data_IF_204331684358
#
_entry.id   IF_204331684358
#
_cell.length_a   1.000
_cell.length_b   1.000
_cell.length_c   1.000
_cell.angle_alpha   90.00
_cell.angle_beta   90.00
_cell.angle_gamma   90.00
#
_symmetry.space_group_name_H-M   'P 1'
#
loop_
_entity.id
_entity.type
_entity.pdbx_description
1 polymer ?
#
# COMPACT_ATOMS: atom_id res chain seq x y z
N UNK A 1 12.21 22.21 18.01
CA UNK A 1 12.16 21.62 16.91
C UNK A 1 13.41 20.39 17.05
N UNK A 2 12.78 19.17 16.55
CA UNK A 2 13.77 18.76 16.56
C UNK A 2 13.59 17.71 15.28
N UNK A 3 15.17 17.55 14.47
CA UNK A 3 15.18 17.02 13.55
C UNK A 3 16.03 15.66 13.22
N UNK A 4 15.35 13.95 12.93
CA UNK A 4 15.68 13.05 12.94
C UNK A 4 16.25 12.50 11.57
N UNK A 5 17.79 12.80 11.39
CA UNK A 5 18.19 12.02 10.20
C UNK A 5 18.69 10.70 10.46
N UNK A 6 18.08 9.57 9.62
CA UNK A 6 18.24 8.38 9.72
C UNK A 6 19.10 7.42 8.00
N UNK A 7 20.49 7.61 8.14
CA UNK A 7 20.92 7.04 6.81
C UNK A 7 21.33 6.01 7.30
N UNK A 8 21.04 4.88 6.14
CA UNK A 8 21.01 3.28 6.06
C UNK A 8 21.97 2.93 4.86
N UNK A 9 22.46 2.37 5.14
CA UNK A 9 23.16 1.51 4.10
C UNK A 9 23.30 0.32 3.91
N UNK A 10 22.84 -0.75 3.27
CA UNK A 10 22.70 -2.17 3.33
C UNK A 10 23.46 -2.86 1.92
N UNK A 11 24.11 -3.80 2.54
CA UNK A 11 24.54 -4.77 1.25
C UNK A 11 24.97 -5.72 1.20
N UNK A 12 23.84 -6.73 -0.16
CA UNK A 12 23.14 -7.85 -0.17
C UNK A 12 24.54 -8.33 -1.58
N UNK A 13 24.95 -9.70 -1.03
CA UNK A 13 25.46 -10.51 -2.17
C UNK A 13 25.10 -11.87 -2.48
N UNK A 14 25.03 -12.45 -3.18
CA UNK A 14 24.60 -13.62 -3.56
C UNK A 14 25.56 -14.08 -4.61
N UNK A 15 26.59 -15.35 -4.78
CA UNK A 15 27.20 -15.63 -5.80
C UNK A 15 26.45 -16.70 -6.47
N UNK A 16 27.28 -16.69 -8.11
CA UNK A 16 26.93 -17.70 -9.26
C UNK A 16 26.55 -18.70 -8.84
N UNK A 17 25.80 -19.40 -8.11
CA UNK A 17 25.31 -20.50 -7.79
C UNK A 17 24.94 -21.60 -9.22
N UNK A 18 25.17 -21.47 -10.12
CA UNK A 18 25.08 -21.99 -11.26
C UNK A 18 26.48 -22.65 -11.40
N UNK A 19 27.73 -21.80 -11.05
CA UNK A 19 29.19 -22.54 -11.00
C UNK A 19 29.32 -23.79 -11.11
N UNK A 20 30.14 -24.40 -11.65
CA UNK A 20 30.10 -26.18 -10.88
C UNK A 20 30.52 -26.34 -9.26
N UNK A 21 31.27 -25.63 -9.49
CA UNK A 21 32.40 -25.59 -8.21
C UNK A 21 30.80 -25.67 -6.85
N UNK A 22 29.37 -25.14 -6.77
CA UNK A 22 28.69 -25.62 -5.97
C UNK A 22 27.61 -26.62 -6.01
N UNK A 23 27.90 -27.38 -7.27
CA UNK A 23 26.93 -28.36 -7.72
C UNK A 23 25.60 -28.66 -7.74
N UNK A 24 24.86 -27.53 -7.79
CA UNK A 24 23.46 -27.00 -8.00
C UNK A 24 22.86 -27.05 -9.67
N UNK A 25 24.29 -27.12 -10.42
CA UNK A 25 23.69 -27.76 -11.53
C UNK A 25 25.24 -28.40 -12.23
N UNK A 26 24.48 -29.47 -13.38
CA UNK A 26 25.44 -29.94 -14.29
C UNK A 26 25.28 -30.07 -15.21
N UNK A 27 26.39 -30.75 -16.16
CA UNK A 27 26.35 -30.34 -17.90
C UNK A 27 26.44 -32.05 -18.86
N UNK A 28 25.72 -32.24 -19.18
CA UNK A 28 25.60 -33.32 -20.16
C UNK A 28 25.51 -32.95 -21.65
N UNK A 29 26.48 -33.96 -22.28
CA UNK A 29 26.77 -33.51 -24.02
C UNK A 29 25.63 -34.74 -24.46
N UNK A 30 24.24 -34.09 -25.49
CA UNK A 30 23.63 -35.21 -25.78
C UNK A 30 23.74 -34.91 -27.35
N UNK A 31 23.60 -35.79 -27.92
CA UNK A 31 23.70 -35.59 -29.91
C UNK A 31 22.24 -36.30 -30.00
N UNK A 32 22.00 -35.04 -31.35
CA UNK A 32 20.74 -35.60 -31.47
C UNK A 32 20.86 -36.76 -32.70
N UNK A 33 19.37 -36.70 -33.38
CA UNK A 33 19.05 -37.89 -33.97
C UNK A 33 19.50 -37.36 -35.54
N UNK A 34 20.23 -36.16 -35.70
CA UNK A 34 21.36 -35.77 -36.55
C UNK A 34 22.91 -35.42 -36.72
N UNK A 35 23.11 -36.41 -35.45
CA UNK A 35 24.52 -36.10 -35.33
C UNK A 35 24.62 -35.01 -34.84
N UNK A 36 23.68 -33.83 -34.43
CA UNK A 36 24.28 -32.63 -33.54
C UNK A 36 24.29 -32.40 -32.21
N UNK A 37 25.57 -32.55 -31.46
CA UNK A 37 26.52 -32.21 -30.30
C UNK A 37 25.60 -30.92 -29.43
N UNK A 38 25.26 -30.95 -28.86
CA UNK A 38 24.24 -29.67 -27.93
C UNK A 38 24.68 -30.47 -26.65
N UNK A 39 25.37 -29.23 -25.62
CA UNK A 39 25.46 -29.76 -23.89
C UNK A 39 24.39 -29.01 -23.28
N UNK A 40 23.56 -29.85 -22.62
CA UNK A 40 22.18 -29.45 -21.85
C UNK A 40 22.96 -29.00 -20.36
N UNK A 41 22.20 -28.39 -20.12
CA UNK A 41 22.78 -28.31 -18.51
C UNK A 41 21.43 -28.11 -17.64
N UNK A 42 21.25 -28.83 -16.59
CA UNK A 42 19.70 -29.01 -15.31
C UNK A 42 20.32 -29.21 -14.44
N UNK A 43 19.46 -28.93 -13.50
CA UNK A 43 19.84 -29.12 -12.32
C UNK A 43 19.02 -30.49 -11.50
N UNK A 44 19.91 -31.03 -10.33
CA UNK A 44 19.36 -32.50 -10.03
C UNK A 44 18.05 -31.73 -8.86
N UNK A 45 18.00 -30.84 -8.54
CA UNK A 45 17.46 -30.13 -7.59
C UNK A 45 15.79 -29.70 -7.86
N UNK A 46 15.43 -29.57 -9.86
CA UNK A 46 14.58 -28.83 -10.52
C UNK A 46 13.00 -29.59 -9.68
N UNK A 47 13.12 -30.57 -9.30
CA UNK A 47 11.67 -31.17 -9.10
C UNK A 47 11.79 -31.19 -7.20
N UNK A 48 12.74 -30.61 -6.68
CA UNK A 48 12.39 -30.84 -5.29
C UNK A 48 11.67 -29.80 -4.99
N UNK A 49 11.34 -30.34 -3.51
CA UNK A 49 10.31 -29.53 -2.70
C UNK A 49 10.96 -28.00 -2.48
N UNK A 50 11.78 -27.50 -2.41
CA UNK A 50 12.60 -26.33 -2.49
C UNK A 50 13.63 -26.66 -3.71
N UNK A 51 13.05 -24.81 -4.13
CA UNK A 51 13.76 -24.61 -5.24
C UNK A 51 15.19 -24.55 -4.90
N UNK A 52 15.70 -24.41 -6.11
CA UNK A 52 17.87 -24.42 -5.91
C UNK A 52 18.07 -22.70 -6.34
N UNK A 53 18.90 -22.17 -5.85
CA UNK A 53 19.59 -20.79 -5.86
C UNK A 53 19.39 -20.27 -7.10
N UNK A 54 19.47 -19.23 -6.86
CA UNK A 54 19.08 -18.27 -8.39
C UNK A 54 20.52 -18.50 -8.75
N UNK A 55 20.68 -18.43 -10.20
CA UNK A 55 22.13 -19.19 -11.10
C UNK A 55 22.77 -17.04 -11.67
N UNK A 56 22.30 -16.58 -11.04
CA UNK A 56 22.63 -15.19 -11.38
C UNK A 56 23.77 -14.35 -9.92
N UNK A 57 24.87 -14.00 -9.91
CA UNK A 57 25.76 -13.17 -9.16
C UNK A 57 24.66 -11.90 -9.18
N UNK A 58 24.50 -11.46 -8.01
CA UNK A 58 24.43 -10.80 -7.76
C UNK A 58 24.75 -10.37 -6.45
N UNK A 59 25.35 -8.45 -6.81
CA UNK A 59 25.76 -7.62 -5.36
C UNK A 59 25.00 -6.43 -5.87
N UNK A 60 23.98 -5.91 -4.69
CA UNK A 60 23.86 -4.68 -4.27
C UNK A 60 24.06 -3.70 -3.09
N UNK A 61 24.28 -2.86 -3.67
CA UNK A 61 24.41 -1.99 -2.15
C UNK A 61 22.98 -1.00 -2.69
N UNK A 62 22.69 -0.97 -1.53
CA UNK A 62 21.51 -0.09 -1.03
C UNK A 62 21.50 1.25 -0.24
N UNK A 63 21.40 2.41 -0.52
CA UNK A 63 21.58 3.41 0.68
C UNK A 63 20.34 4.08 0.50
N UNK A 64 19.98 4.36 1.53
CA UNK A 64 18.25 5.38 1.88
C UNK A 64 18.90 6.42 3.17
N UNK A 65 18.01 7.40 3.14
CA UNK A 65 18.22 8.42 4.29
C UNK A 65 16.66 8.18 4.41
N UNK A 66 16.17 8.73 5.71
CA UNK A 66 14.73 9.37 6.31
C UNK A 66 14.65 10.57 7.04
N UNK A 67 14.49 11.36 6.83
CA UNK A 67 14.51 12.40 7.65
C UNK A 67 12.81 13.00 7.94
N UNK A 68 12.83 13.04 9.90
CA UNK A 68 11.53 13.62 10.39
C UNK A 68 12.02 14.95 10.95
N UNK A 69 10.85 15.63 10.72
CA UNK A 69 11.11 16.53 11.14
C UNK A 69 9.60 17.21 12.36
N UNK A 70 10.17 17.74 13.54
CA UNK A 70 8.86 17.72 14.63
C UNK A 70 9.26 19.23 15.59
N UNK A 71 7.78 19.49 16.05
CA UNK A 71 8.13 20.72 16.43
C UNK A 71 7.24 20.71 17.84
N UNK A 72 7.74 20.98 18.57
CA UNK A 72 7.18 21.48 20.18
C UNK A 72 6.26 22.41 20.26
N UNK A 73 5.22 22.72 20.45
CA UNK A 73 4.75 24.14 20.64
C UNK A 73 3.78 24.17 21.82
N UNK A 74 3.97 25.21 22.47
CA UNK A 74 3.06 25.80 23.52
C UNK A 74 1.57 25.52 23.85
N UNK A 75 1.39 25.19 23.86
CA UNK A 75 -0.68 24.21 24.13
C UNK A 75 -1.01 25.00 25.85
N UNK A 76 -1.71 25.85 25.78
CA UNK A 76 -2.53 26.17 27.44
C UNK A 76 -3.51 24.89 27.29
N UNK A 77 -3.87 24.01 26.36
CA UNK A 77 -4.96 23.01 26.20
C UNK A 77 -4.63 22.04 26.94
N UNK A 78 -3.15 21.25 27.13
CA UNK A 78 -2.25 19.95 27.24
C UNK A 78 -2.17 20.11 28.52
N UNK A 79 -2.64 19.09 29.47
CA UNK A 79 -1.98 18.63 30.84
C UNK A 79 -0.62 19.27 31.10
N UNK A 80 0.53 18.62 29.80
CA UNK A 80 2.10 18.75 29.80
C UNK A 80 2.05 20.06 29.28
N UNK A 81 1.35 21.28 28.78
CA UNK A 81 1.87 22.18 28.94
C UNK A 81 2.32 22.70 27.11
N UNK A 82 2.50 21.42 26.67
CA UNK A 82 3.20 21.26 25.21
C UNK A 82 2.45 20.40 24.36
N UNK A 83 2.52 20.64 23.05
CA UNK A 83 2.10 19.92 22.03
C UNK A 83 3.16 19.68 21.22
N UNK A 84 3.23 18.71 20.40
CA UNK A 84 4.36 17.94 19.46
C UNK A 84 3.69 17.95 18.13
N UNK A 85 3.62 18.68 17.27
CA UNK A 85 3.59 18.72 15.82
C UNK A 85 4.66 18.44 14.71
N UNK A 86 3.93 17.33 13.96
CA UNK A 86 5.15 16.62 12.86
C UNK A 86 4.87 17.52 11.75
N UNK A 87 5.95 18.21 11.42
CA UNK A 87 6.07 19.26 10.06
C UNK A 87 6.06 18.20 8.97
N UNK A 88 7.22 17.42 9.10
CA UNK A 88 7.52 16.68 8.04
C UNK A 88 7.26 14.83 8.98
N UNK A 89 6.42 13.86 8.24
CA UNK A 89 6.12 12.83 9.04
C UNK A 89 7.36 12.18 8.30
N UNK A 90 7.94 12.34 7.38
CA UNK A 90 8.48 11.22 6.30
C UNK A 90 9.18 11.62 5.27
N UNK A 91 10.43 12.20 4.87
CA UNK A 91 10.82 12.41 3.72
C UNK A 91 12.25 11.66 3.61
N UNK A 92 11.67 10.74 2.60
CA UNK A 92 12.12 9.23 2.29
C UNK A 92 13.73 9.71 0.73
N UNK A 93 14.45 9.10 0.93
CA UNK A 93 15.12 8.84 -0.61
C UNK A 93 16.15 7.75 -0.51
N UNK A 94 16.26 6.73 -1.55
CA UNK A 94 16.51 5.74 -1.76
C UNK A 94 16.92 5.50 -3.59
N UNK A 95 18.24 5.15 -3.05
CA UNK A 95 19.29 4.71 -4.54
C UNK A 95 20.04 3.52 -4.26
N UNK A 96 19.99 2.53 -5.50
CA UNK A 96 20.81 0.95 -5.59
C UNK A 96 22.35 0.92 -6.53
N UNK A 97 22.97 0.40 -6.56
CA UNK A 97 23.89 0.52 -7.27
C UNK A 97 24.25 -1.06 -7.09
N UNK A 98 23.96 -1.93 -8.25
CA UNK A 98 24.24 -2.75 -8.73
C UNK A 98 25.96 -3.23 -9.10
N UNK A 99 26.62 -4.15 -8.09
CA UNK A 99 27.77 -4.50 -8.05
C UNK A 99 28.27 -5.41 -9.47
N UNK A 100 27.10 -6.29 -9.83
CA UNK A 100 27.16 -7.78 -10.22
C UNK A 100 26.80 -7.01 -11.85
N UNK A 101 25.96 -5.70 -12.17
CA UNK A 101 25.86 -5.48 -13.34
C UNK A 101 27.00 -5.49 -14.67
N UNK A 102 26.70 -5.68 -15.63
CA UNK A 102 27.94 -5.20 -16.87
C UNK A 102 27.34 -3.35 -17.21
N UNK A 103 26.43 -3.11 -17.22
CA UNK A 103 25.82 -2.09 -17.66
C UNK A 103 24.71 -1.45 -16.80
N UNK A 104 24.95 -0.03 -16.74
CA UNK A 104 23.61 0.75 -15.85
C UNK A 104 23.05 0.21 -14.53
N UNK A 105 24.57 -0.03 -13.65
CA UNK A 105 24.51 -0.16 -12.19
C UNK A 105 23.49 0.51 -11.42
N UNK A 106 23.60 1.51 -11.36
CA UNK A 106 22.84 2.48 -10.71
C UNK A 106 21.21 2.35 -10.60
N UNK A 107 20.59 2.04 -9.75
CA UNK A 107 18.60 2.16 -9.73
C UNK A 107 18.38 3.36 -9.50
N UNK A 108 17.15 3.58 -9.94
CA UNK A 108 16.16 5.00 -10.04
C UNK A 108 16.26 5.71 -8.57
N UNK A 109 16.55 6.70 -8.40
CA UNK A 109 16.13 7.23 -7.76
C UNK A 109 14.69 7.77 -7.08
N UNK A 110 14.63 6.87 -5.86
CA UNK A 110 12.87 7.54 -5.64
C UNK A 110 12.95 7.87 -3.89
N UNK A 111 12.06 8.97 -4.14
CA UNK A 111 11.94 9.41 -2.99
C UNK A 111 10.03 9.54 -2.17
N UNK A 112 10.07 10.06 -1.61
CA UNK A 112 8.44 10.13 -0.88
C UNK A 112 8.77 11.01 0.16
N UNK A 113 7.84 12.11 0.31
CA UNK A 113 7.08 13.01 1.52
C UNK A 113 6.02 12.92 1.76
N UNK A 114 5.96 12.32 3.09
CA UNK A 114 4.87 12.29 3.92
C UNK A 114 4.54 13.36 4.38
N UNK A 115 3.06 13.99 5.11
CA UNK A 115 3.38 15.52 6.00
C UNK A 115 1.82 14.95 6.45
N UNK A 116 2.07 14.88 7.97
CA UNK A 116 0.78 14.70 8.70
C UNK A 116 0.08 15.82 8.85
N UNK A 117 -0.38 16.56 8.46
CA UNK A 117 -1.65 17.96 8.40
C UNK A 117 -1.96 18.41 9.41
N UNK A 118 -3.46 16.73 9.55
CA UNK A 118 -3.97 16.89 10.77
C UNK A 118 -4.02 15.28 11.40
N UNK A 119 -4.99 14.56 12.44
CA UNK A 119 -4.91 13.42 13.01
C UNK A 119 -6.00 12.92 11.88
N UNK A 120 -6.82 13.30 11.10
CA UNK A 120 -7.77 12.95 10.07
C UNK A 120 -7.08 13.17 8.39
N UNK A 121 -6.24 13.76 8.51
CA UNK A 121 -5.66 14.16 6.87
C UNK A 121 -4.12 13.84 6.79
N UNK A 122 -3.93 13.49 5.93
CA UNK A 122 -2.61 13.02 5.43
C UNK A 122 -1.59 13.21 3.84
N UNK A 123 -0.72 14.20 3.93
CA UNK A 123 -1.11 14.02 2.08
C UNK A 123 0.31 13.05 1.95
N UNK A 124 0.64 12.32 0.97
CA UNK A 124 1.75 11.76 0.57
C UNK A 124 2.17 11.80 -0.83
N UNK A 125 3.20 11.80 -1.14
CA UNK A 125 3.99 11.93 -2.57
C UNK A 125 4.96 11.46 -2.92
N UNK A 126 5.06 10.61 -3.45
CA UNK A 126 6.53 9.85 -4.02
C UNK A 126 6.85 9.99 -5.33
N UNK A 127 8.05 9.92 -5.89
CA UNK A 127 8.86 10.60 -7.36
C UNK A 127 9.77 9.76 -7.20
N UNK A 128 9.52 9.04 -8.63
CA UNK A 128 11.03 8.46 -9.07
C UNK A 128 11.69 9.13 -10.11
N UNK A 129 13.02 9.59 -9.71
CA UNK A 129 13.93 9.99 -11.13
C UNK A 129 14.82 8.87 -11.58
N UNK A 130 14.64 8.96 -12.68
CA UNK A 130 15.51 8.06 -13.73
C UNK A 130 17.14 8.28 -13.88
N UNK A 131 18.02 7.64 -13.78
CA UNK A 131 19.43 7.77 -13.43
C UNK A 131 20.10 7.98 -14.82
N UNK A 132 19.11 7.45 -15.76
CA UNK A 132 19.90 7.08 -16.84
C UNK A 132 19.14 7.98 -18.02
N UNK A 133 20.40 8.34 -18.59
CA UNK A 133 20.00 9.61 -19.73
C UNK A 133 18.83 8.61 -21.56
N UNK A 134 18.09 8.98 -21.67
CA UNK A 134 17.92 8.43 -23.04
C UNK A 134 19.08 9.48 -24.41
N UNK A 135 18.91 7.82 -25.11
CA UNK A 135 19.95 7.95 -26.38
C UNK A 135 18.83 7.55 -27.44
N UNK A 136 19.60 7.86 -28.85
CA UNK A 136 19.00 7.05 -30.28
C UNK A 136 20.00 5.90 -30.50
N UNK A 137 19.57 4.68 -30.67
CA UNK A 137 20.09 3.81 -31.09
C UNK A 137 20.75 3.96 -32.65
N UNK A 138 21.44 3.14 -32.84
CA UNK A 138 21.61 3.14 -34.71
C UNK A 138 20.79 2.82 -35.92
N UNK A 139 19.85 2.52 -34.97
CA UNK A 139 17.84 2.36 -35.59
C UNK A 139 17.17 3.58 -35.81
N UNK A 140 17.66 4.75 -34.95
CA UNK A 140 16.86 5.55 -34.25
C UNK A 140 14.70 5.24 -33.43
N UNK A 141 15.77 4.69 -32.68
CA UNK A 141 15.22 3.85 -31.52
C UNK A 141 15.58 4.29 -30.35
N UNK A 142 14.53 4.62 -29.95
CA UNK A 142 14.93 5.42 -28.06
C UNK A 142 15.47 4.42 -27.34
N UNK A 143 16.52 4.22 -26.90
CA UNK A 143 16.81 3.61 -25.77
C UNK A 143 17.46 3.85 -24.37
N UNK A 144 17.67 3.39 -23.19
CA UNK A 144 18.43 3.94 -22.41
C UNK A 144 20.01 3.99 -22.24
N UNK A 145 20.12 5.02 -22.62
CA UNK A 145 21.55 5.45 -22.33
C UNK A 145 22.56 4.67 -21.11
N UNK A 146 23.42 4.14 -21.48
CA UNK A 146 24.79 3.68 -20.21
C UNK A 146 25.01 5.30 -20.04
N UNK A 147 25.14 6.42 -19.94
CA UNK A 147 25.29 7.77 -19.24
C UNK A 147 24.16 7.85 -18.32
N UNK A 148 24.97 8.66 -17.39
CA UNK A 148 23.65 9.00 -16.29
C UNK A 148 23.45 10.56 -16.39
N UNK A 149 22.43 10.93 -15.70
CA UNK A 149 21.94 12.09 -16.28
C UNK A 149 22.88 12.95 -15.07
N UNK A 150 23.86 12.59 -14.21
CA UNK A 150 24.55 13.45 -13.37
C UNK A 150 25.68 13.76 -14.21
N UNK A 151 26.51 12.79 -15.27
CA UNK A 151 27.37 13.21 -16.07
C UNK A 151 26.92 14.58 -17.23
N UNK A 152 25.53 14.90 -17.44
CA UNK A 152 25.40 16.32 -17.82
C UNK A 152 24.95 17.36 -16.49
N UNK A 153 25.46 17.08 -15.51
CA UNK A 153 24.98 17.67 -14.56
C UNK A 153 23.58 18.28 -13.73
N UNK A 154 22.63 17.49 -13.97
CA UNK A 154 21.12 16.78 -13.64
C UNK A 154 21.11 16.07 -12.32
N UNK A 155 20.36 16.64 -11.54
CA UNK A 155 19.95 15.69 -10.72
C UNK A 155 19.57 14.12 -11.14
N UNK A 156 18.74 13.94 -12.38
CA UNK A 156 17.93 12.93 -12.44
C UNK A 156 16.82 12.98 -13.32
N UNK A 157 16.82 11.98 -14.58
CA UNK A 157 15.06 12.24 -15.54
C UNK A 157 14.25 12.40 -14.68
N UNK A 158 13.10 13.27 -14.37
CA UNK A 158 11.91 12.65 -13.76
C UNK A 158 11.38 11.81 -14.68
N UNK A 159 10.43 10.45 -14.04
CA UNK A 159 10.09 9.28 -14.60
C UNK A 159 8.54 9.52 -14.30
N UNK A 160 8.08 10.26 -12.85
CA UNK A 160 6.99 10.29 -12.89
C UNK A 160 6.52 10.81 -10.99
N UNK A 161 5.56 10.84 -10.58
CA UNK A 161 5.15 11.35 -9.42
C UNK A 161 3.61 10.28 -9.57
N UNK A 162 3.38 10.09 -7.97
CA UNK A 162 2.22 9.69 -7.27
C UNK A 162 1.68 10.33 -6.29
N UNK A 163 0.27 11.03 -5.86
CA UNK A 163 0.39 11.81 -5.20
C UNK A 163 -1.19 11.30 -4.59
N UNK A 164 -1.29 10.98 -2.99
CA UNK A 164 -2.44 10.47 -2.52
C UNK A 164 -2.82 11.22 -1.22
N UNK A 165 -3.81 11.70 -1.26
CA UNK A 165 -4.62 12.58 -0.08
C UNK A 165 -5.69 11.68 0.27
N UNK A 166 -5.93 11.81 1.54
CA UNK A 166 -6.86 10.87 2.23
C UNK A 166 -7.11 11.56 3.34
N UNK A 167 -8.48 11.20 3.61
CA UNK A 167 -9.74 12.12 4.63
C UNK A 167 -10.49 11.26 5.09
N UNK A 168 -10.20 10.83 6.79
CA UNK A 168 -11.34 9.88 7.29
C UNK A 168 -12.22 10.42 8.00
N UNK A 169 -13.37 10.29 7.71
CA UNK A 169 -14.64 10.43 8.56
C UNK A 169 -15.03 9.95 9.70
N UNK A 170 -14.94 10.23 10.91
CA UNK A 170 -15.68 9.74 11.84
C UNK A 170 -16.62 9.89 12.67
N UNK A 171 -17.51 10.04 13.92
CA UNK A 171 -18.17 10.74 14.49
C UNK A 171 -17.85 11.91 15.67
N UNK A 172 -16.51 11.86 15.51
CA UNK A 172 -15.68 12.84 16.13
C UNK A 172 -15.58 14.02 15.16
N UNK A 173 -15.30 14.07 14.23
CA UNK A 173 -14.68 14.82 12.80
C UNK A 173 -16.10 15.33 12.91
N UNK A 174 -17.55 14.54 12.64
CA UNK A 174 -18.49 14.94 12.46
C UNK A 174 -19.60 16.12 13.15
N UNK A 175 -18.52 15.68 14.31
CA UNK A 175 -19.17 16.85 15.74
C UNK A 175 -18.40 17.95 15.27
N UNK A 176 -17.23 17.89 15.18
CA UNK A 176 -16.52 19.22 15.00
C UNK A 176 -16.77 19.81 14.31
N UNK A 177 -17.31 19.21 12.86
CA UNK A 177 -17.85 20.39 11.80
C UNK A 177 -18.73 21.07 11.91
N UNK A 178 -19.95 19.95 12.99
CA UNK A 178 -21.06 20.79 13.27
C UNK A 178 -21.16 21.54 14.52
N UNK A 179 -20.51 21.72 15.57
CA UNK A 179 -20.08 22.36 16.62
C UNK A 179 -19.87 23.56 16.22
N UNK A 180 -19.41 23.87 15.31
CA UNK A 180 -17.94 25.05 14.33
C UNK A 180 -19.38 26.30 14.46
N UNK A 181 -20.77 25.21 13.99
CA UNK A 181 -21.83 26.30 13.40
C UNK A 181 -22.80 26.64 15.11
N UNK A 182 -22.87 26.21 15.81
CA UNK A 182 -23.65 26.64 17.34
C UNK A 182 -22.71 27.09 18.25
N UNK A 183 -21.35 27.37 18.00
CA UNK A 183 -20.68 28.16 19.32
C UNK A 183 -20.53 29.59 18.97
N UNK A 184 -21.25 30.15 18.81
CA UNK A 184 -21.42 31.44 19.48
C UNK A 184 -21.88 32.11 20.03
N UNK A 185 -22.36 31.18 21.73
CA UNK A 185 -22.63 31.53 22.41
C UNK A 185 -22.55 30.15 23.55
N UNK A 186 -21.74 29.94 24.69
CA UNK A 186 -21.42 29.60 26.03
C UNK A 186 -20.44 28.89 26.04
N UNK A 187 -19.04 28.99 26.66
CA UNK A 187 -18.18 28.37 26.98
C UNK A 187 -18.26 27.45 28.57
N UNK A 188 -18.09 26.04 28.60
CA UNK A 188 -17.94 25.76 29.92
C UNK A 188 -17.18 23.90 28.93
N UNK A 189 -16.44 24.02 29.71
CA UNK A 189 -15.46 22.83 30.14
C UNK A 189 -15.80 21.42 30.13
N UNK A 190 -15.23 20.46 29.39
CA UNK A 190 -15.10 19.13 29.64
C UNK A 190 -14.19 18.30 28.24
N UNK A 191 -13.21 18.37 28.38
CA UNK A 191 -12.14 17.45 27.77
C UNK A 191 -10.73 16.38 28.02
N UNK A 192 -11.15 15.39 28.13
CA UNK A 192 -10.11 14.01 28.38
C UNK A 192 -10.22 14.08 26.53
N UNK A 193 -8.90 14.26 26.63
CA UNK A 193 -8.14 13.64 25.35
C UNK A 193 -7.51 12.19 25.67
N UNK A 194 -8.23 10.81 25.35
CA UNK A 194 -7.17 9.78 25.14
C UNK A 194 -6.40 9.56 23.44
N UNK A 195 -5.09 10.11 24.05
CA UNK A 195 -4.46 9.33 22.73
C UNK A 195 -4.59 8.07 22.53
N UNK A 196 -5.26 7.66 21.85
CA UNK A 196 -4.72 6.45 21.18
C UNK A 196 -3.94 6.39 19.62
N UNK A 197 -2.40 6.35 20.04
CA UNK A 197 -1.79 6.52 18.74
C UNK A 197 -2.33 5.02 18.03
N UNK A 198 -2.64 4.88 17.10
CA UNK A 198 -3.00 3.84 15.96
C UNK A 198 -1.91 4.33 14.86
N UNK A 199 -0.97 4.24 14.77
CA UNK A 199 0.25 3.75 14.41
C UNK A 199 -0.61 3.30 12.88
N UNK A 200 -0.69 3.99 11.08
CA UNK A 200 -1.56 3.85 10.33
C UNK A 200 -0.19 3.19 9.56
N UNK A 201 0.49 2.42 9.50
CA UNK A 201 1.15 1.47 8.69
C UNK A 201 0.91 0.36 8.59
N UNK A 202 -0.47 0.24 7.97
CA UNK A 202 -0.67 -1.28 6.93
C UNK A 202 -1.97 -1.30 6.41
N UNK A 203 -1.83 -0.50 4.99
CA UNK A 203 -3.03 -0.46 4.12
C UNK A 203 -3.19 -1.80 3.86
N UNK A 204 -2.51 -2.56 3.73
CA UNK A 204 -2.14 -4.03 2.87
C UNK A 204 -2.34 -5.46 3.31
N UNK A 205 -2.46 -5.33 5.45
CA UNK A 205 -2.55 -6.62 5.59
C UNK A 205 -4.15 -6.67 6.02
N UNK A 206 -4.44 -8.33 5.45
CA UNK A 206 -5.52 -8.61 5.58
C UNK A 206 -6.29 -8.68 7.12
N UNK A 207 -7.21 -8.52 6.88
CA UNK A 207 -8.55 -7.87 8.06
C UNK A 207 -8.18 -8.98 8.90
N UNK A 208 -8.40 -10.51 8.95
CA UNK A 208 -8.18 -11.49 9.45
C UNK A 208 -7.33 -11.79 10.48
N UNK A 209 -6.15 -11.38 10.11
CA UNK A 209 -5.08 -11.23 11.26
C UNK A 209 -4.98 -10.25 12.38
N UNK A 210 -5.62 -9.02 11.93
CA UNK A 210 -5.62 -8.26 12.89
C UNK A 210 -6.06 -8.68 14.34
N UNK A 211 -7.02 -10.06 14.34
CA UNK A 211 -7.87 -10.52 15.49
C UNK A 211 -7.18 -11.09 16.34
N UNK A 212 -5.86 -11.54 15.75
CA UNK A 212 -5.14 -12.69 16.79
C UNK A 212 -4.04 -12.04 17.78
N UNK A 213 -3.95 -10.73 17.98
CA UNK A 213 -2.70 -10.30 18.79
C UNK A 213 -3.52 -9.09 19.82
N UNK A 214 -4.52 -8.98 20.07
CA UNK A 214 -5.18 -8.14 20.95
C UNK A 214 -6.18 -8.75 22.29
N UNK A 215 -5.68 -9.63 23.18
CA UNK A 215 -5.94 -10.40 24.28
C UNK A 215 -5.46 -8.89 24.76
N UNK A 216 -5.88 -7.52 25.22
CA UNK A 216 -5.72 -6.46 26.40
C UNK A 216 -7.27 -6.20 26.71
N UNK A 217 -7.25 -6.36 27.82
CA UNK A 217 -8.51 -6.31 28.68
C UNK A 217 -8.93 -4.85 27.85
N UNK A 218 -10.44 -4.81 27.39
CA UNK A 218 -11.31 -3.64 27.11
C UNK A 218 -11.35 -2.87 28.06
N UNK A 219 -10.76 -1.83 28.37
CA UNK A 219 -11.67 -0.86 29.46
C UNK A 219 -13.10 -1.04 28.73
N UNK A 220 -14.28 -0.72 29.32
CA UNK A 220 -15.79 -0.43 29.61
C UNK A 220 -15.42 0.61 29.68
N UNK A 221 -15.52 1.38 28.10
CA UNK A 221 -16.16 2.78 28.50
C UNK A 221 -17.32 2.97 29.37
N UNK A 222 -17.29 3.82 30.00
CA UNK A 222 -18.66 3.86 30.80
C UNK A 222 -19.42 5.02 29.96
N UNK A 223 -20.74 4.68 29.39
CA UNK A 223 -21.94 5.02 28.69
C UNK A 223 -22.29 6.64 29.18
N UNK A 224 -21.71 7.58 28.47
CA UNK A 224 -22.53 8.95 28.07
C UNK A 224 -23.95 9.12 28.28
N UNK A 225 -24.54 9.23 29.89
CA UNK A 225 -25.96 9.18 29.39
C UNK A 225 -26.35 10.55 29.32
N UNK A 226 -27.48 11.00 28.81
CA UNK A 226 -27.44 12.26 28.52
C UNK A 226 -28.62 12.89 29.61
N UNK A 227 -29.41 13.76 29.55
CA UNK A 227 -29.60 14.66 31.23
C UNK A 227 -31.25 14.20 31.22
N UNK A 228 -31.94 13.38 30.04
CA UNK A 228 -32.98 12.38 29.94
C UNK A 228 -32.66 11.27 30.43
N UNK A 229 -31.77 10.76 31.02
CA UNK A 229 -31.32 9.58 31.78
C UNK A 229 -31.07 8.60 30.52
N UNK A 230 -30.95 8.89 28.84
CA UNK A 230 -30.95 7.74 27.96
C UNK A 230 -29.58 7.59 27.31
N UNK A 231 -29.03 6.49 27.51
CA UNK A 231 -27.79 5.95 26.50
C UNK A 231 -27.46 6.66 25.37
N UNK A 232 -26.43 7.75 25.34
CA UNK A 232 -26.49 8.07 23.91
C UNK A 232 -25.93 7.09 22.78
N UNK A 233 -26.70 6.72 22.14
CA UNK A 233 -26.04 5.49 21.31
C UNK A 233 -25.32 5.82 20.03
N UNK A 234 -23.77 5.86 20.31
CA UNK A 234 -23.25 6.30 19.15
C UNK A 234 -22.62 5.14 18.08
N UNK A 235 -23.02 4.98 17.06
CA UNK A 235 -23.07 4.14 16.32
C UNK A 235 -21.19 4.43 15.57
N UNK A 236 -20.13 3.30 16.31
CA UNK A 236 -18.71 3.52 15.30
C UNK A 236 -18.77 3.36 14.06
N UNK A 237 -18.69 4.04 13.47
CA UNK A 237 -18.33 4.26 11.81
C UNK A 237 -17.32 5.27 11.20
N UNK A 238 -16.49 4.93 10.52
CA UNK A 238 -15.45 5.94 9.44
C UNK A 238 -15.68 5.37 7.94
N UNK A 239 -15.59 6.32 7.33
CA UNK A 239 -15.39 6.56 6.30
C UNK A 239 -14.17 7.26 5.51
N UNK A 240 -13.53 6.81 4.94
CA UNK A 240 -12.44 7.21 4.30
C UNK A 240 -12.71 7.54 2.67
N UNK A 241 -12.27 8.58 2.33
CA UNK A 241 -11.96 9.26 0.97
C UNK A 241 -10.84 9.43 0.77
N UNK A 242 -9.84 8.74 -0.29
CA UNK A 242 -8.80 8.79 -0.95
C UNK A 242 -8.47 9.27 -2.64
N UNK A 243 -8.23 10.59 -2.76
CA UNK A 243 -8.31 10.72 -3.68
C UNK A 243 -6.68 10.84 -4.08
N UNK A 244 -6.16 10.18 -5.46
CA UNK A 244 -4.92 10.16 -5.94
C UNK A 244 -4.84 10.45 -7.49
N UNK A 245 -3.67 11.03 -7.52
CA UNK A 245 -3.23 11.82 -8.43
C UNK A 245 -1.81 11.28 -9.12
N UNK A 246 -1.68 10.54 -10.34
CA UNK A 246 -0.32 9.60 -10.72
C UNK A 246 0.07 10.24 -12.02
N UNK A 247 1.52 10.77 -12.23
CA UNK A 247 2.01 11.02 -13.52
C UNK A 247 3.27 10.77 -13.47
N UNK A 248 2.83 9.93 -14.97
CA UNK A 248 3.90 9.06 -15.95
C UNK A 248 4.86 9.48 -16.82
N UNK A 249 5.53 9.35 -17.28
CA UNK A 249 6.36 8.89 -18.92
C UNK A 249 5.31 8.24 -19.39
N UNK A 250 4.84 8.81 -20.78
CA UNK A 250 3.59 7.98 -21.50
C UNK A 250 4.75 7.84 -22.91
N UNK A 251 5.08 6.56 -22.76
CA UNK A 251 6.20 5.89 -23.94
C UNK A 251 5.67 5.39 -25.11
N UNK A 252 3.67 5.59 -25.23
CA UNK A 252 3.48 5.25 -25.75
C UNK A 252 3.28 6.14 -27.39
N UNK A 253 3.45 8.07 -26.58
CA UNK A 253 3.82 8.94 -27.47
C UNK A 253 5.27 9.25 -28.21
N UNK A 254 5.40 10.01 -29.08
CA UNK A 254 6.74 10.59 -29.54
C UNK A 254 7.09 11.33 -28.73
N UNK A 255 8.54 10.99 -28.55
CA UNK A 255 9.39 11.51 -27.59
C UNK A 255 9.70 13.13 -28.19
N UNK A 256 10.06 13.94 -27.02
CA UNK A 256 10.64 15.09 -27.82
C UNK A 256 11.74 15.11 -27.70
N UNK A 257 12.38 15.32 -29.30
CA UNK A 257 13.71 14.92 -29.53
C UNK A 257 14.69 16.26 -28.91
N UNK A 258 14.22 17.17 -28.76
CA UNK A 258 15.40 18.45 -28.32
C UNK A 258 15.44 18.04 -26.26
N UNK A 259 14.40 17.34 -25.95
CA UNK A 259 14.75 17.08 -24.31
C UNK A 259 14.81 16.17 -24.45
N UNK A 260 14.72 15.30 -25.42
CA UNK A 260 14.93 14.15 -24.66
C UNK A 260 14.32 13.05 -23.25
N UNK A 261 12.40 13.91 -23.40
CA UNK A 261 11.75 13.10 -23.11
C UNK A 261 10.18 12.72 -23.20
N UNK A 262 9.49 12.04 -23.05
CA UNK A 262 8.36 11.61 -23.11
C UNK A 262 7.72 12.24 -22.79
N UNK A 263 6.72 12.97 -23.23
CA UNK A 263 5.18 13.50 -22.52
C UNK A 263 5.22 12.61 -21.43
N UNK A 264 4.17 13.40 -20.58
CA UNK A 264 3.18 12.89 -19.27
C UNK A 264 2.02 12.40 -19.45
N UNK A 265 1.81 11.40 -18.97
CA UNK A 265 0.25 10.64 -18.93
C UNK A 265 -0.29 11.31 -17.58
N UNK A 266 -1.78 11.74 -16.71
CA UNK A 266 -2.00 11.65 -15.97
C UNK A 266 -3.19 11.11 -16.13
N UNK A 267 -3.15 10.40 -14.58
CA UNK A 267 -4.15 9.32 -13.95
C UNK A 267 -5.00 9.72 -12.53
N UNK A 268 -6.04 10.18 -12.62
CA UNK A 268 -7.03 10.24 -11.75
C UNK A 268 -7.49 9.47 -10.84
N UNK A 269 -7.71 9.11 -9.83
CA UNK A 269 -8.93 8.31 -8.77
C UNK A 269 -9.04 8.44 -7.78
N UNK A 270 -10.01 8.10 -7.13
CA UNK A 270 -11.01 8.56 -5.86
C UNK A 270 -11.22 7.01 -5.42
N UNK A 271 -11.04 6.86 -4.08
CA UNK A 271 -11.03 5.60 -3.62
C UNK A 271 -12.28 6.03 -2.23
N UNK A 272 -12.95 4.72 -2.37
CA UNK A 272 -13.94 5.17 -0.90
C UNK A 272 -14.19 3.65 -0.03
N UNK A 273 -14.01 3.74 0.89
CA UNK A 273 -13.69 2.69 2.30
C UNK A 273 -14.77 3.42 3.25
N UNK A 274 -15.81 2.40 3.81
CA UNK A 274 -16.44 2.50 4.76
C UNK A 274 -16.57 1.11 5.62
N UNK A 275 -16.90 1.80 7.24
CA UNK A 275 -17.25 1.04 8.36
C UNK A 275 -18.04 1.24 8.87
N UNK A 276 -19.00 0.53 9.26
CA UNK A 276 -19.95 0.60 10.07
C UNK A 276 -20.72 -0.46 11.21
N UNK A 277 -20.60 -0.25 12.19
CA UNK A 277 -21.13 -1.15 13.57
C UNK A 277 -23.04 -1.02 13.61
N UNK A 278 -23.55 -1.04 13.21
CA UNK A 278 -25.15 -1.12 13.36
C UNK A 278 -25.69 -1.17 14.89
N UNK A 279 -24.95 -2.22 15.42
CA UNK A 279 -25.41 -3.40 16.67
C UNK A 279 -23.84 -3.76 16.83
N UNK A 280 -24.24 -4.26 18.25
CA UNK A 280 -23.23 -5.18 18.92
C UNK A 280 -23.09 -6.77 18.26
N UNK A 281 -21.94 -6.76 17.38
CA UNK A 281 -21.91 -8.07 16.36
C UNK A 281 -22.57 -7.74 14.91
N UNK A 282 -23.04 -6.72 14.52
CA UNK A 282 -22.67 -6.30 13.21
C UNK A 282 -22.03 -5.51 12.73
N UNK A 283 -21.40 -6.37 11.82
CA UNK A 283 -20.15 -5.04 11.32
C UNK A 283 -20.84 -4.98 9.81
N UNK A 284 -20.37 -3.74 8.82
CA UNK A 284 -20.49 -3.65 7.63
C UNK A 284 -19.19 -2.93 7.21
N UNK A 285 -18.90 -3.38 6.29
CA UNK A 285 -17.92 -2.96 5.21
C UNK A 285 -18.39 -2.62 3.73
N UNK A 286 -17.62 -1.47 3.17
CA UNK A 286 -17.56 -1.36 1.74
C UNK A 286 -16.41 -0.36 0.98
N UNK A 287 -16.19 -0.88 0.10
CA UNK A 287 -15.01 -0.21 -0.47
C UNK A 287 -15.47 -0.28 -2.03
N UNK A 288 -15.21 0.75 -2.56
CA UNK A 288 -15.21 1.27 -4.22
C UNK A 288 -14.16 2.04 -4.44
N UNK A 289 -14.28 2.22 -6.12
CA UNK A 289 -13.48 3.78 -6.31
C UNK A 289 -14.06 3.98 -7.60
N UNK A 290 -13.61 5.39 -7.93
CA UNK A 290 -13.53 6.32 -9.23
C UNK A 290 -12.58 6.13 -10.36
N UNK A 291 -12.58 6.03 -11.94
CA UNK A 291 -11.84 6.45 -12.56
C UNK A 291 -12.14 7.30 -13.08
N UNK A 292 -11.22 8.40 -12.99
CA UNK A 292 -11.86 9.28 -13.97
C UNK A 292 -11.36 9.46 -15.19
N UNK A 293 -10.68 8.48 -15.63
CA UNK A 293 -9.97 8.70 -16.78
C UNK A 293 -10.68 7.77 -17.73
N UNK A 294 -11.07 6.73 -17.80
CA UNK A 294 -12.05 5.93 -17.98
C UNK A 294 -13.60 5.90 -17.57
N UNK A 295 -13.54 7.11 -16.62
CA UNK A 295 -14.99 7.45 -16.24
C UNK A 295 -15.95 6.74 -15.26
N UNK A 296 -15.37 5.25 -15.30
CA UNK A 296 -15.99 4.17 -14.69
C UNK A 296 -15.95 4.01 -13.17
N UNK A 297 -16.90 3.57 -12.35
CA UNK A 297 -16.42 2.61 -10.70
C UNK A 297 -15.63 1.92 -10.89
N UNK A 298 -14.74 1.67 -9.95
CA UNK A 298 -13.34 0.55 -10.10
C UNK A 298 -14.52 -0.72 -9.13
N UNK A 299 -13.89 -1.55 -9.01
CA UNK A 299 -13.84 -3.13 -8.23
C UNK A 299 -14.63 -2.18 -6.93
N UNK A 300 -16.24 -2.53 -6.75
CA UNK A 300 -17.18 -2.19 -5.60
C UNK A 300 -17.20 -3.30 -4.77
N UNK A 301 -17.23 -3.57 -3.17
CA UNK A 301 -17.20 -4.85 -2.85
C UNK A 301 -18.26 -4.29 -1.49
N UNK A 302 -18.72 -4.84 -1.09
CA UNK A 302 -19.67 -4.74 0.03
C UNK A 302 -19.45 -6.31 1.33
N UNK A 303 -19.29 -5.90 2.09
CA UNK A 303 -18.96 -7.25 3.40
C UNK A 303 -20.12 -6.84 4.94
N UNK A 304 -20.57 -8.13 5.26
CA UNK A 304 -21.59 -7.40 6.13
C UNK A 304 -21.26 -9.03 6.87
N UNK A 305 -20.89 -8.81 8.12
CA UNK A 305 -21.04 -9.63 8.84
C UNK A 305 -21.39 -9.97 10.28
N UNK A 306 -21.59 -11.12 10.90
CA UNK A 306 -22.67 -11.16 12.16
C UNK A 306 -22.23 -12.48 12.91
N UNK A 307 -22.05 -11.74 14.23
CA UNK A 307 -21.41 -12.40 15.15
C UNK A 307 -22.95 -13.08 16.71
N UNK A 308 -23.17 -13.93 16.29
CA UNK A 308 -24.31 -14.50 16.64
C UNK A 308 -23.99 -15.45 17.74
N UNK A 309 -22.99 -15.10 19.27
CA UNK A 309 -22.55 -16.17 20.07
C UNK A 309 -21.71 -16.97 19.46
N UNK A 310 -22.51 -18.25 19.45
CA UNK A 310 -22.38 -19.86 18.76
C UNK A 310 -22.02 -19.68 17.29
N UNK A 311 -22.57 -18.93 16.99
CA UNK A 311 -22.45 -19.19 15.49
C UNK A 311 -21.69 -17.52 14.19
N UNK A 312 -21.40 -17.72 13.86
CA UNK A 312 -20.65 -16.42 12.62
C UNK A 312 -21.75 -16.42 11.37
N UNK A 313 -21.98 -15.33 10.69
CA UNK A 313 -22.71 -15.55 9.21
C UNK A 313 -21.58 -14.21 8.74
N UNK A 314 -21.08 -14.61 7.65
CA UNK A 314 -20.47 -13.14 6.57
C UNK A 314 -21.11 -13.29 5.38
N UNK A 315 -21.16 -12.32 4.86
CA UNK A 315 -21.94 -12.45 3.75
C UNK A 315 -20.98 -11.34 2.45
N UNK A 316 -20.38 -11.36 1.44
CA UNK A 316 -19.36 -10.53 1.12
C UNK A 316 -19.77 -10.37 -0.36
N UNK A 317 -19.92 -9.43 -0.99
CA UNK A 317 -20.84 -9.13 -1.87
C UNK A 317 -19.89 -8.10 -2.91
N UNK A 318 -19.46 -8.50 -4.64
CA UNK A 318 -18.74 -7.75 -5.53
C UNK A 318 -20.10 -7.23 -6.07
N UNK A 319 -19.95 -5.84 -6.09
CA UNK A 319 -20.99 -5.25 -7.18
C UNK A 319 -20.51 -5.03 -8.70
N UNK A 320 -19.30 -4.75 -8.71
CA UNK A 320 -18.66 -4.23 -10.34
C UNK A 320 -17.65 -5.00 -10.01
N UNK A 321 -16.92 -5.21 -10.98
CA UNK A 321 -17.43 -5.20 -12.19
C UNK A 321 -18.67 -6.40 -12.39
N UNK A 322 -18.13 -7.74 -11.90
CA UNK A 322 -19.07 -8.55 -11.88
C UNK A 322 -19.89 -8.70 -10.59
N UNK A 323 -20.76 -9.03 -10.51
CA UNK A 323 -22.10 -9.20 -9.45
C UNK A 323 -21.63 -10.98 -8.97
N UNK A 324 -21.01 -10.68 -7.70
CA UNK A 324 -20.85 -12.09 -7.07
C UNK A 324 -21.46 -12.01 -5.81
N UNK A 325 -21.80 -12.95 -5.38
CA UNK A 325 -21.81 -13.13 -3.80
C UNK A 325 -21.04 -14.15 -3.18
N UNK A 326 -21.13 -14.64 -1.53
CA UNK A 326 -20.12 -15.35 -1.21
C UNK A 326 -20.95 -15.44 0.05
N UNK A 327 -22.07 -16.26 0.73
CA UNK A 327 -22.76 -16.21 2.07
C UNK A 327 -21.91 -17.17 3.00
N UNK A 328 -21.00 -16.91 4.00
CA UNK A 328 -20.75 -18.15 5.28
C UNK A 328 -21.95 -18.55 6.54
N UNK A 329 -22.14 -19.26 6.69
CA UNK A 329 -22.79 -19.61 8.24
C UNK A 329 -21.97 -20.39 8.56
N UNK A 330 -21.33 -20.44 9.59
CA UNK A 330 -20.70 -21.44 10.34
C UNK A 330 -20.73 -21.56 12.25
N UNK A 331 -20.49 -22.79 12.76
CA UNK A 331 -19.87 -22.68 14.57
C UNK A 331 -18.79 -22.55 14.26
N UNK A 332 -18.90 -21.58 15.51
CA UNK A 332 -17.94 -20.34 16.07
C UNK A 332 -16.89 -21.70 16.88
N UNK A 333 -16.93 -22.79 17.43
CA UNK A 333 -16.36 -23.99 17.72
C UNK A 333 -15.75 -24.34 16.47
N UNK A 334 -14.21 -24.41 16.99
CA UNK A 334 -13.42 -25.21 15.56
C UNK A 334 -13.69 -26.14 15.61
N UNK A 335 -14.17 -27.05 16.36
CA UNK A 335 -14.40 -28.75 16.43
C UNK A 335 -15.58 -28.89 15.89
N UNK A 336 -16.69 -28.00 15.60
CA UNK A 336 -17.87 -27.97 14.65
C UNK A 336 -18.17 -27.08 13.86
N UNK A 337 -17.09 -26.50 13.47
CA UNK A 337 -16.66 -24.93 12.39
C UNK A 337 -17.33 -25.71 10.58
N UNK A 338 -16.42 -26.79 10.44
CA UNK A 338 -16.90 -27.54 9.17
C UNK A 338 -17.88 -28.70 8.90
N UNK A 339 -18.47 -29.37 10.49
CA UNK A 339 -20.06 -29.83 10.39
C UNK A 339 -20.99 -28.86 9.94
N UNK A 340 -21.07 -27.67 10.91
CA UNK A 340 -22.21 -26.94 11.39
C UNK A 340 -21.67 -25.90 10.31
N UNK A 341 -21.40 -26.17 8.99
CA UNK A 341 -20.83 -25.35 7.91
C UNK A 341 -21.81 -25.05 6.75
N UNK A 342 -22.60 -23.98 6.68
CA UNK A 342 -23.47 -23.29 5.01
C UNK A 342 -22.77 -22.55 4.68
N UNK A 343 -22.62 -22.78 2.94
CA UNK A 343 -22.11 -21.93 1.88
C UNK A 343 -22.65 -21.86 0.78
N UNK A 344 -23.29 -20.44 0.15
CA UNK A 344 -23.67 -20.39 -0.55
C UNK A 344 -22.74 -19.39 -1.68
N UNK A 345 -22.30 -19.51 -2.86
CA UNK A 345 -21.51 -18.88 -3.58
C UNK A 345 -22.70 -18.52 -4.86
N UNK A 346 -22.20 -17.70 -5.88
CA UNK A 346 -22.56 -16.97 -6.72
C UNK A 346 -21.20 -17.23 -7.25
N UNK A 347 -20.86 -18.10 -8.50
CA UNK A 347 -19.76 -17.84 -9.46
C UNK A 347 -20.38 -17.47 -10.61
N UNK A 348 -19.26 -16.01 -11.27
CA UNK A 348 -19.88 -15.63 -12.51
C UNK A 348 -19.37 -16.96 -13.44
N UNK A 349 -19.71 -17.65 -14.13
CA UNK A 349 -18.98 -18.61 -14.95
C UNK A 349 -19.35 -17.71 -16.48
N UNK A 350 -18.21 -17.22 -17.16
CA UNK A 350 -18.26 -16.48 -18.42
C UNK A 350 -18.25 -17.98 -19.21
N UNK A 351 -19.37 -18.62 -20.10
CA UNK A 351 -19.21 -19.50 -21.02
C UNK A 351 -18.55 -18.63 -22.07
N UNK A 352 -17.27 -19.28 -21.95
CA UNK A 352 -16.38 -18.64 -23.18
C UNK A 352 -16.37 -19.81 -24.44
N UNK A 353 -17.53 -19.84 -25.20
CA UNK A 353 -17.54 -20.16 -26.38
C UNK A 353 -16.49 -19.88 -27.22
N UNK A 354 -15.55 -21.55 -27.04
CA UNK A 354 -14.31 -21.65 -27.71
C UNK A 354 -15.25 -21.90 -29.31
N UNK A 355 -15.11 -21.09 -30.62
CA UNK A 355 -15.13 -21.39 -31.72
C UNK A 355 -13.56 -21.82 -32.54
#
# INVERSE_FOLDING_TARGET
>A
MRHVFKPSVSFSYAPDFTSSHYGYQRTYVKTDANGEVSTVTYSPYSGGIYSYPSGTKQGMITMSVSNNVEMKVKSDRDTTGERKISIIDELYGALSYNMAAETRPWSNLNTRIRLKLTKNYTFSMAAVFATYAYAFDKNGRVVTSDRTEWSYGRFGRFQGMSQNLSYTFNNETLSKLFSRRSDRSTASNDETDTDTDTDAEDANIDPDLRNAKKGGKQKKQKAKVDEDGYLRFSLPWSFTVSYGISMAEDRSKQINVRRMRYPYSFTQTMNFSGYLRIAEGWNISFTSGYDFNYHELSMTTASVSRDLHCFEMSCSVVLRPYSSFNFTFRARANELADALKWDKRSSYSSNIEWY
#
